data_IF_746509650960
#
_entry.id   IF_746509650960
#
_cell.length_a   1.000
_cell.length_b   1.000
_cell.length_c   1.000
_cell.angle_alpha   90.00
_cell.angle_beta   90.00
_cell.angle_gamma   90.00
#
_symmetry.space_group_name_H-M   'P 1'
#
loop_
_entity.id
_entity.type
_entity.pdbx_description
1 polymer ?
#
# COMPACT_ATOMS: atom_id res chain seq x y z
N UNK A 1 3.46 12.30 -24.72
CA UNK A 1 2.38 11.58 -23.92
C UNK A 1 1.82 10.17 -23.94
N UNK A 2 1.27 10.15 -25.23
CA UNK A 2 0.63 9.35 -25.70
C UNK A 2 1.57 8.02 -26.71
N UNK A 3 3.18 8.47 -26.84
CA UNK A 3 3.95 7.32 -27.39
C UNK A 3 4.55 7.18 -25.99
N UNK A 4 4.55 7.18 -25.08
CA UNK A 4 5.31 6.78 -23.94
C UNK A 4 4.84 5.64 -23.24
N UNK A 5 3.56 5.57 -23.12
CA UNK A 5 2.42 5.00 -23.40
C UNK A 5 1.91 3.52 -23.54
N UNK A 6 2.34 3.54 -25.46
CA UNK A 6 2.14 2.76 -25.88
C UNK A 6 3.59 1.95 -26.30
N UNK A 7 4.61 2.40 -25.65
CA UNK A 7 6.06 1.94 -25.96
C UNK A 7 6.49 1.00 -24.67
N UNK A 8 5.82 1.40 -23.17
CA UNK A 8 5.63 0.63 -22.18
C UNK A 8 4.91 -0.06 -22.28
N UNK A 9 3.86 -0.18 -22.79
CA UNK A 9 2.79 -1.42 -22.32
C UNK A 9 3.10 -2.25 -23.90
N UNK A 10 4.22 -2.18 -24.83
CA UNK A 10 4.41 -2.84 -25.89
C UNK A 10 5.65 -3.74 -25.39
N UNK A 11 6.62 -3.34 -24.66
CA UNK A 11 7.24 -4.01 -24.01
C UNK A 11 7.94 -4.92 -23.17
N UNK A 12 6.40 -4.81 -22.20
CA UNK A 12 5.23 -5.55 -21.51
C UNK A 12 4.85 -6.61 -21.93
N UNK A 13 4.26 -6.52 -23.00
CA UNK A 13 3.06 -7.19 -23.70
C UNK A 13 4.65 -8.49 -24.51
N UNK A 14 5.97 -7.66 -24.84
CA UNK A 14 6.98 -8.46 -25.27
C UNK A 14 7.37 -9.49 -24.60
N UNK A 15 7.29 -8.84 -23.47
CA UNK A 15 8.18 -9.71 -22.09
C UNK A 15 7.08 -10.81 -21.42
N UNK A 16 5.96 -10.97 -22.45
CA UNK A 16 4.96 -11.56 -21.57
C UNK A 16 4.11 -11.08 -20.29
N UNK A 17 4.21 -10.37 -20.01
CA UNK A 17 3.90 -9.55 -18.37
C UNK A 17 2.15 -9.06 -18.94
N UNK A 18 1.65 -9.18 -19.73
CA UNK A 18 0.42 -9.00 -19.69
C UNK A 18 -0.31 -9.63 -20.76
N UNK A 19 0.00 -10.91 -20.24
CA UNK A 19 -0.85 -12.48 -21.12
C UNK A 19 -0.15 -13.35 -19.74
N UNK A 20 -1.55 -14.00 -19.35
CA UNK A 20 -1.90 -15.58 -18.33
C UNK A 20 -1.31 -15.31 -17.51
N UNK A 21 -0.86 -15.70 -16.65
CA UNK A 21 -0.65 -15.54 -15.24
C UNK A 21 0.05 -14.45 -14.53
N UNK A 22 1.72 -14.15 -15.62
CA UNK A 22 2.10 -12.51 -15.30
C UNK A 22 1.57 -11.43 -15.02
N UNK A 23 0.41 -11.33 -16.06
CA UNK A 23 -0.30 -10.45 -16.28
C UNK A 23 -2.07 -9.99 -15.31
N UNK A 24 -1.84 -11.23 -14.58
CA UNK A 24 -3.00 -11.44 -13.50
C UNK A 24 -2.12 -11.07 -12.18
N UNK A 25 -1.15 -11.27 -11.98
CA UNK A 25 0.02 -11.03 -10.45
C UNK A 25 0.21 -9.19 -11.19
N UNK A 26 0.69 -8.72 -12.08
CA UNK A 26 0.53 -7.16 -12.58
C UNK A 26 -0.45 -6.42 -11.84
N UNK A 27 -1.75 -7.20 -12.62
CA UNK A 27 -3.67 -6.63 -11.98
C UNK A 27 -3.41 -6.93 -10.07
N UNK A 28 -3.11 -8.28 -9.62
CA UNK A 28 -3.19 -8.34 -8.33
C UNK A 28 -2.44 -7.18 -7.58
N UNK A 29 -1.20 -6.75 -8.23
CA UNK A 29 -0.14 -6.18 -7.14
C UNK A 29 -0.98 -4.65 -7.33
N UNK A 30 -2.16 -4.36 -8.43
CA UNK A 30 -2.24 -2.79 -8.85
C UNK A 30 -1.33 -2.08 -9.53
N UNK A 31 -0.29 -2.37 -10.10
CA UNK A 31 0.60 -2.04 -10.74
C UNK A 31 0.10 -1.33 -12.05
N UNK A 32 -0.91 -1.60 -12.99
CA UNK A 32 -2.07 -1.14 -13.27
C UNK A 32 -3.20 0.09 -13.04
N UNK A 33 -2.96 0.68 -11.72
CA UNK A 33 -3.57 1.43 -10.83
C UNK A 33 -2.80 1.87 -10.23
N UNK A 34 -1.29 2.61 -10.60
CA UNK A 34 -0.22 3.01 -9.72
C UNK A 34 -0.70 4.15 -8.67
N UNK A 35 -1.59 4.83 -8.29
CA UNK A 35 -2.29 6.15 -7.70
C UNK A 35 -1.91 5.36 -6.43
N UNK A 36 -2.08 4.34 -5.87
CA UNK A 36 -1.92 4.01 -4.53
C UNK A 36 -0.67 3.97 -4.04
N UNK A 37 0.51 3.30 -5.02
CA UNK A 37 1.79 3.41 -5.03
C UNK A 37 2.13 4.69 -4.70
N UNK A 38 1.70 5.85 -5.45
CA UNK A 38 2.03 7.18 -5.22
C UNK A 38 1.59 7.73 -3.31
N UNK A 39 0.87 7.29 -3.01
CA UNK A 39 -0.06 7.27 -1.91
C UNK A 39 1.07 7.40 -0.62
N UNK A 40 1.30 6.15 -0.94
CA UNK A 40 2.92 5.66 0.02
C UNK A 40 3.97 6.43 0.07
N UNK A 41 4.11 6.59 -1.36
CA UNK A 41 5.75 6.70 -1.92
C UNK A 41 6.12 8.52 -1.85
N UNK A 42 5.01 9.39 -2.14
CA UNK A 42 5.02 10.79 -1.67
C UNK A 42 5.79 11.01 0.13
N UNK A 43 4.85 10.46 0.34
CA UNK A 43 4.97 10.84 2.35
C UNK A 43 6.34 10.25 2.16
N UNK A 44 6.94 9.18 1.92
CA UNK A 44 8.72 8.84 2.00
C UNK A 44 9.64 9.73 1.64
N UNK A 45 9.12 10.48 0.45
CA UNK A 45 10.22 11.11 -0.25
C UNK A 45 10.47 12.20 0.47
N UNK A 46 8.94 13.10 0.82
CA UNK A 46 8.86 14.32 1.83
C UNK A 46 9.78 14.36 3.36
N UNK A 47 9.78 12.90 3.84
CA UNK A 47 10.45 12.55 5.14
C UNK A 47 11.87 12.35 4.80
N UNK A 48 12.09 12.11 3.29
CA UNK A 48 13.52 11.51 3.28
C UNK A 48 14.07 13.19 2.61
N UNK A 49 13.51 13.76 2.35
CA UNK A 49 14.62 15.13 1.46
C UNK A 49 14.24 15.74 2.44
N UNK A 50 13.38 15.81 3.76
CA UNK A 50 13.57 16.95 4.99
C UNK A 50 14.59 16.21 5.56
N UNK A 51 14.75 15.04 5.85
CA UNK A 51 15.56 13.87 7.11
C UNK A 51 17.20 14.21 6.77
N UNK A 52 17.43 14.36 5.44
CA UNK A 52 18.54 14.74 4.94
C UNK A 52 18.89 16.08 4.59
N UNK A 53 18.30 16.88 5.20
CA UNK A 53 18.58 18.27 4.69
C UNK A 53 18.95 18.95 3.25
N UNK A 54 18.55 17.71 2.27
CA UNK A 54 18.54 18.05 0.69
C UNK A 54 18.62 17.09 0.48
N UNK A 55 19.04 16.39 -0.62
CA UNK A 55 19.08 15.12 -1.61
C UNK A 55 19.91 13.93 -0.96
N UNK A 56 18.71 13.13 -0.59
CA UNK A 56 18.73 11.71 0.17
C UNK A 56 19.83 11.00 -0.75
N UNK A 57 20.31 9.82 -0.36
CA UNK A 57 21.82 9.33 -0.46
C UNK A 57 21.12 8.29 -1.63
N UNK A 58 21.13 7.50 -2.41
CA UNK A 58 20.88 7.03 -3.48
C UNK A 58 20.80 5.52 -2.96
N UNK A 59 21.14 5.25 -2.17
CA UNK A 59 20.65 4.18 -1.10
C UNK A 59 19.55 4.42 -0.45
N UNK A 60 19.03 5.62 0.47
CA UNK A 60 17.84 6.06 0.65
C UNK A 60 16.85 5.97 0.11
N UNK A 61 17.13 6.42 -1.17
CA UNK A 61 16.31 6.62 -2.26
C UNK A 61 15.34 5.20 -2.76
N UNK A 62 16.71 4.57 -3.77
CA UNK A 62 16.50 2.79 -3.94
C UNK A 62 15.52 2.35 -3.20
N UNK A 63 15.93 2.19 -1.32
CA UNK A 63 15.40 1.24 -0.73
C UNK A 63 13.80 2.17 -0.19
N UNK A 64 13.66 3.35 0.01
CA UNK A 64 12.04 3.62 0.19
C UNK A 64 11.23 3.92 -1.08
N UNK A 65 11.70 4.15 -2.46
CA UNK A 65 11.25 3.73 -3.46
C UNK A 65 10.39 2.27 -3.76
N UNK A 66 11.64 1.22 -3.58
CA UNK A 66 11.43 0.07 -3.86
C UNK A 66 10.71 -0.23 -2.82
N UNK A 67 10.91 -0.09 -1.68
CA UNK A 67 9.89 -0.48 -0.49
C UNK A 67 8.45 -0.29 -0.51
N UNK A 68 8.35 1.39 -0.81
CA UNK A 68 6.90 1.34 -1.43
C UNK A 68 6.27 0.81 -1.95
N UNK A 69 6.76 0.71 -3.51
CA UNK A 69 6.41 -0.44 -4.50
C UNK A 69 5.65 -1.35 -3.86
N UNK A 70 6.68 -2.21 -3.27
CA UNK A 70 6.83 -3.73 -2.85
C UNK A 70 5.66 -4.20 -1.84
N UNK A 71 5.49 -3.08 -0.94
CA UNK A 71 5.01 -3.17 0.40
C UNK A 71 3.77 -2.81 -0.26
N UNK A 72 3.15 -2.07 -0.98
CA UNK A 72 1.82 -1.65 -1.75
C UNK A 72 1.44 -2.49 -2.20
N UNK A 73 2.21 -3.07 -3.13
CA UNK A 73 1.80 -4.46 -4.11
C UNK A 73 1.57 -5.38 -3.01
N UNK A 74 1.90 -5.83 -1.54
CA UNK A 74 1.79 -6.74 -0.91
C UNK A 74 0.21 -6.88 -0.25
N UNK A 75 0.15 -5.48 0.06
CA UNK A 75 -0.70 -4.69 0.89
C UNK A 75 -2.37 -5.22 -0.37
N UNK A 76 -1.84 -5.17 -1.81
CA UNK A 76 -2.93 -5.30 -2.17
C UNK A 76 -3.49 -6.91 -2.38
N UNK A 77 -2.15 -7.84 -2.49
CA UNK A 77 -2.28 -8.80 -2.83
C UNK A 77 -3.06 -9.93 -1.48
N UNK A 78 -2.46 -9.41 -0.20
CA UNK A 78 -3.11 -9.98 1.18
C UNK A 78 -4.30 -9.54 1.06
N UNK A 79 -5.16 -8.22 1.10
CA UNK A 79 -6.64 -7.68 0.72
C UNK A 79 -7.34 -8.53 0.08
N UNK A 80 -6.67 -8.99 -1.15
CA UNK A 80 -7.13 -9.96 -2.29
C UNK A 80 -7.71 -10.92 -1.85
N UNK A 81 -6.40 -11.55 -0.85
CA UNK A 81 -6.55 -12.71 -0.42
C UNK A 81 -7.29 -13.21 0.41
N UNK A 82 -7.35 -11.94 1.88
CA UNK A 82 -8.61 -11.88 2.89
C UNK A 82 -10.16 -11.72 2.55
N UNK A 83 -10.11 -11.38 1.15
CA UNK A 83 -11.74 -10.52 0.93
C UNK A 83 -12.16 -11.69 -0.09
N UNK A 84 -10.97 -13.08 -0.82
CA UNK A 84 -11.53 -13.76 -2.10
C UNK A 84 -12.54 -14.38 -2.12
N UNK A 85 -13.56 -14.64 -1.06
CA UNK A 85 -14.80 -15.29 -0.79
C UNK A 85 -15.94 -14.22 -0.72
N UNK A 86 -15.55 -13.05 -0.76
CA UNK A 86 -16.31 -11.57 -0.41
C UNK A 86 -16.53 -11.11 -1.94
N UNK A 87 -15.13 -11.19 -2.99
CA UNK A 87 -15.13 -10.48 -3.45
C UNK A 87 -15.92 -10.69 -4.97
N UNK A 88 -15.91 -11.73 -5.43
CA UNK A 88 -16.80 -12.33 -6.41
C UNK A 88 -18.05 -11.97 -6.08
N UNK A 89 -18.78 -11.57 -5.23
CA UNK A 89 -20.05 -11.02 -4.86
C UNK A 89 -20.13 -9.67 -4.88
N UNK A 90 -19.29 -8.69 -5.02
CA UNK A 90 -19.38 -7.39 -5.55
C UNK A 90 -19.14 -6.63 -6.45
N UNK A 91 -20.03 -5.94 -7.16
CA UNK A 91 -19.53 -5.29 -8.63
C UNK A 91 -18.20 -5.26 -9.15
N UNK A 92 -17.86 -4.43 -7.96
CA UNK A 92 -16.52 -3.56 -8.09
C UNK A 92 -15.39 -4.23 -8.01
N UNK A 93 -15.44 -5.63 -7.31
CA UNK A 93 -14.73 -6.59 -7.30
C UNK A 93 -14.29 -7.84 -7.90
N UNK A 94 -15.35 -8.43 -8.75
CA UNK A 94 -15.97 -9.74 -9.14
C UNK A 94 -14.44 -9.53 -10.36
N UNK A 95 -14.11 -8.94 -11.42
CA UNK A 95 -12.85 -8.95 -12.04
C UNK A 95 -11.49 -8.62 -11.67
N UNK A 96 -11.40 -8.97 -10.16
CA UNK A 96 -10.11 -9.13 -10.10
C UNK A 96 -9.68 -10.72 -9.90
N UNK A 97 -8.32 -10.69 -10.17
CA UNK A 97 -7.72 -12.25 -10.61
C UNK A 97 -7.67 -13.10 -9.71
N UNK A 98 -7.81 -13.16 -8.38
CA UNK A 98 -8.66 -13.99 -7.22
C UNK A 98 -9.57 -14.10 -7.45
N UNK A 99 -10.75 -13.19 -7.27
CA UNK A 99 -12.12 -13.34 -7.53
C UNK A 99 -12.88 -13.98 -9.10
N UNK A 100 -11.96 -13.64 -10.20
CA UNK A 100 -12.33 -14.15 -11.39
C UNK A 100 -11.43 -15.81 -11.78
N UNK A 101 -10.76 -16.41 -10.43
CA UNK A 101 -10.16 -17.57 -10.71
C UNK A 101 -8.95 -17.52 -11.81
N UNK A 102 -8.42 -16.61 -12.05
CA UNK A 102 -7.27 -16.54 -13.05
C UNK A 102 -6.07 -16.38 -12.21
N UNK A 103 -5.92 -16.65 -11.21
CA UNK A 103 -5.01 -17.00 -10.42
C UNK A 103 -5.46 -18.23 -8.55
N UNK A 104 -4.30 -19.00 -9.21
CA UNK A 104 -4.89 -19.71 -7.38
C UNK A 104 -4.43 -19.20 -6.32
N UNK A 105 -4.79 -19.37 -4.98
CA UNK A 105 -4.76 -19.04 -4.07
C UNK A 105 -2.87 -19.41 -3.58
N UNK A 106 -2.20 -20.37 -3.92
CA UNK A 106 -1.16 -20.50 -3.86
C UNK A 106 -0.45 -19.71 -4.66
N UNK A 107 -0.47 -19.18 -5.77
CA UNK A 107 0.07 -18.35 -6.68
C UNK A 107 0.16 -17.23 -5.86
N UNK A 108 -1.08 -16.16 -5.37
CA UNK A 108 -1.11 -15.23 -4.96
C UNK A 108 -0.43 -15.32 -3.36
N UNK A 109 -0.21 -16.34 -2.34
CA UNK A 109 0.60 -16.32 -1.82
C UNK A 109 2.30 -16.41 -2.00
N UNK A 110 2.61 -17.15 -2.38
CA UNK A 110 4.02 -17.35 -3.40
C UNK A 110 4.36 -16.26 -3.55
N UNK A 111 3.72 -15.09 -4.00
CA UNK A 111 4.14 -13.70 -4.79
C UNK A 111 3.29 -12.97 -3.73
N UNK A 112 2.87 -13.02 -2.54
CA UNK A 112 2.69 -11.83 -1.43
C UNK A 112 4.23 -11.82 -0.69
N UNK A 113 4.67 -13.39 -0.49
CA UNK A 113 5.94 -13.90 0.54
C UNK A 113 7.14 -13.24 -0.48
N UNK A 114 7.10 -13.48 -1.81
CA UNK A 114 8.75 -12.82 -2.69
C UNK A 114 8.52 -10.91 -2.08
N UNK A 115 7.77 -10.19 -2.54
CA UNK A 115 6.92 -9.14 -2.16
C UNK A 115 7.56 -8.62 -0.85
N UNK A 116 6.86 -9.28 0.31
CA UNK A 116 7.63 -9.16 1.99
C UNK A 116 8.78 -9.75 2.03
N UNK A 117 9.31 -10.46 1.36
CA UNK A 117 10.67 -10.98 1.19
C UNK A 117 11.89 -10.03 0.81
N UNK A 118 11.65 -9.15 -0.38
CA UNK A 118 12.41 -8.58 -1.14
C UNK A 118 12.15 -7.01 -0.50
N UNK A 119 10.79 -6.70 0.54
CA UNK A 119 10.76 -5.88 1.27
C UNK A 119 11.51 -5.31 2.96
N UNK A 120 12.02 -7.23 3.22
CA UNK A 120 12.59 -7.88 3.86
C UNK A 120 14.16 -7.16 3.80
N UNK A 121 14.59 -7.37 2.58
CA UNK A 121 15.86 -7.67 2.19
C UNK A 121 16.64 -5.92 2.01
N UNK A 122 15.64 -5.16 1.62
CA UNK A 122 15.63 -3.73 1.38
C UNK A 122 15.87 -3.25 2.58
N UNK A 123 15.36 -3.38 3.96
CA UNK A 123 15.24 -2.71 4.97
C UNK A 123 16.27 -3.29 6.07
N UNK A 124 16.68 -4.52 5.61
CA UNK A 124 18.37 -5.18 6.28
C UNK A 124 19.17 -3.87 5.79
N UNK A 125 19.18 -2.97 4.42
CA UNK A 125 20.40 -2.86 4.21
C UNK A 125 20.60 -1.29 5.12
N UNK A 126 19.56 -0.78 5.65
CA UNK A 126 19.65 0.34 6.44
C UNK A 126 20.21 0.07 7.70
N UNK A 127 20.22 1.11 8.28
CA UNK A 127 20.74 0.81 9.80
C UNK A 127 19.86 0.46 10.83
N UNK A 128 20.18 0.31 12.07
CA UNK A 128 20.01 -0.61 12.97
C UNK A 128 18.70 0.41 13.37
N UNK A 129 18.32 1.30 13.75
CA UNK A 129 17.45 2.31 14.03
C UNK A 129 16.23 2.40 12.72
N UNK A 130 16.24 2.36 11.76
CA UNK A 130 15.16 2.19 10.41
C UNK A 130 15.13 0.63 10.87
N UNK A 131 15.64 -0.30 10.83
CA UNK A 131 15.33 -1.88 11.35
C UNK A 131 14.33 -1.91 12.41
N UNK A 132 14.70 -1.46 13.35
CA UNK A 132 13.69 -1.10 14.11
C UNK A 132 12.34 -0.82 14.15
N UNK A 133 12.43 0.66 13.71
CA UNK A 133 11.22 1.21 13.19
C UNK A 133 10.27 0.46 12.22
N UNK A 134 10.94 -0.58 11.21
CA UNK A 134 9.98 -1.46 10.67
C UNK A 134 9.34 -2.51 11.10
N UNK A 135 9.34 -2.89 12.31
CA UNK A 135 8.65 -3.63 13.03
C UNK A 135 7.34 -2.87 13.26
N UNK A 136 7.01 -1.27 13.28
CA UNK A 136 5.99 -0.59 13.57
C UNK A 136 5.22 -0.93 12.17
N UNK A 137 5.53 -0.81 11.11
CA UNK A 137 5.41 -0.76 9.25
C UNK A 137 4.85 -2.03 9.46
N UNK A 138 5.32 -3.43 10.16
CA UNK A 138 4.83 -4.80 9.65
C UNK A 138 3.35 -4.64 10.68
N UNK A 139 4.17 -4.61 12.06
CA UNK A 139 2.49 -4.13 12.80
C UNK A 139 1.04 -3.63 12.32
N UNK A 140 1.49 -2.23 11.94
CA UNK A 140 0.18 -1.82 10.85
C UNK A 140 -0.41 -3.03 9.56
N UNK A 141 0.89 -2.82 8.74
CA UNK A 141 0.30 -4.09 7.84
C UNK A 141 -0.46 -4.80 8.67
N UNK A 142 0.05 -5.80 9.22
CA UNK A 142 -0.93 -7.08 9.86
C UNK A 142 -2.45 -6.70 10.67
N UNK A 143 -2.62 -5.56 11.08
CA UNK A 143 -3.57 -4.71 11.68
C UNK A 143 -4.74 -4.55 10.86
N UNK A 144 -4.23 -3.73 9.68
CA UNK A 144 -4.88 -3.09 9.11
C UNK A 144 -6.10 -3.77 8.43
N UNK A 145 -5.88 -4.75 7.52
CA UNK A 145 -7.32 -5.53 6.92
C UNK A 145 -8.44 -6.26 7.52
N UNK A 146 -7.90 -6.25 9.23
CA UNK A 146 -8.93 -6.49 10.28
C UNK A 146 -9.69 -5.57 10.44
N UNK A 147 -8.93 -4.35 10.79
CA UNK A 147 -10.04 -3.15 11.90
C UNK A 147 -11.24 -2.73 10.63
N UNK A 148 -11.68 -2.71 9.76
CA UNK A 148 -12.99 -2.86 9.29
C UNK A 148 -14.26 -3.92 10.02
N UNK A 149 -13.69 -4.84 10.82
CA UNK A 149 -14.41 -5.41 11.32
C UNK A 149 -14.35 -5.50 12.65
N UNK A 150 -14.01 -4.45 13.05
CA UNK A 150 -13.56 -4.16 14.65
C UNK A 150 -13.94 -2.39 14.95
N UNK A 151 -13.90 -1.51 13.86
CA UNK A 151 -13.47 -0.29 14.22
C UNK A 151 -14.22 0.22 12.76
N UNK A 152 -15.27 1.40 12.78
CA UNK A 152 -15.76 2.57 12.44
C UNK A 152 -14.23 3.64 11.96
N UNK A 153 -13.45 3.40 12.07
CA UNK A 153 -11.93 3.77 11.47
C UNK A 153 -11.42 3.48 11.52
N UNK A 154 -11.41 1.95 9.98
CA UNK A 154 -10.15 1.82 9.44
C UNK A 154 -9.01 2.46 8.64
N UNK A 155 -9.70 3.26 8.41
CA UNK A 155 -8.96 4.22 7.87
C UNK A 155 -7.82 5.22 8.06
N UNK A 156 -7.96 5.27 9.80
CA UNK A 156 -6.93 5.32 10.65
C UNK A 156 -5.89 4.85 10.79
N UNK A 157 -6.20 3.61 10.48
CA UNK A 157 -5.20 1.86 10.53
C UNK A 157 -4.67 2.22 9.26
N UNK A 158 -5.09 2.76 8.33
CA UNK A 158 -4.89 3.10 7.09
C UNK A 158 -3.88 4.08 6.83
N UNK A 159 -4.40 5.30 7.12
CA UNK A 159 -3.23 6.20 7.49
C UNK A 159 -2.19 6.46 8.27
N UNK A 160 -2.13 5.54 9.02
CA UNK A 160 -1.39 4.51 10.01
C UNK A 160 -0.17 4.43 9.27
N UNK A 161 -0.45 3.14 8.75
CA UNK A 161 0.34 2.34 7.65
C UNK A 161 1.00 2.90 6.51
N UNK A 162 0.13 3.90 5.44
CA UNK A 162 0.64 4.33 4.55
C UNK A 162 1.63 5.91 5.12
N UNK A 163 1.48 6.27 6.00
CA UNK A 163 2.41 7.55 6.96
C UNK A 163 3.58 6.95 7.48
N UNK A 164 3.77 5.50 7.80
CA UNK A 164 4.92 5.03 8.91
C UNK A 164 6.19 5.05 8.03
N UNK A 165 6.24 5.22 6.73
CA UNK A 165 7.99 5.47 6.14
C UNK A 165 8.30 6.69 6.53
N UNK A 166 7.28 7.40 7.00
CA UNK A 166 8.11 9.08 7.51
C UNK A 166 9.12 8.87 8.74
N UNK A 167 8.48 8.00 10.02
CA UNK A 167 9.47 7.85 10.95
C UNK A 167 10.94 7.12 10.70
N UNK A 168 10.49 5.91 10.03
CA UNK A 168 11.59 5.35 9.45
C UNK A 168 11.85 6.15 8.27
N UNK A 169 11.89 6.91 7.56
CA UNK A 169 12.84 7.34 7.09
C UNK A 169 13.73 8.47 7.83
N UNK A 170 13.36 9.14 8.77
CA UNK A 170 14.11 9.96 9.90
C UNK A 170 14.98 9.16 10.47
N UNK A 171 14.57 7.74 11.26
CA UNK A 171 15.56 6.80 11.56
C UNK A 171 16.69 6.52 10.95
N UNK A 172 16.39 6.31 9.56
CA UNK A 172 17.53 6.33 8.81
C UNK A 172 18.36 6.56 8.00
N UNK A 173 18.14 8.24 8.21
CA UNK A 173 19.06 9.35 7.69
C UNK A 173 19.86 9.98 9.03
N UNK A 174 19.05 10.09 10.14
CA UNK A 174 19.45 10.69 11.01
C UNK A 174 19.30 9.88 12.46
N UNK A 175 19.04 8.75 12.44
CA UNK A 175 19.14 7.69 13.35
C UNK A 175 18.27 8.13 14.79
N UNK A 176 17.23 9.01 14.40
CA UNK A 176 16.22 9.44 15.66
C UNK A 176 15.24 9.81 14.87
N UNK A 177 13.89 10.05 15.56
CA UNK A 177 12.24 10.08 14.99
C UNK A 177 12.15 11.52 16.04
N UNK A 178 12.52 12.63 15.22
CA UNK A 178 11.98 14.39 16.15
C UNK A 178 10.52 14.50 15.88
N UNK A 179 10.54 15.23 16.54
CA UNK A 179 8.27 15.98 16.77
C UNK A 179 8.21 15.93 15.17
N UNK A 180 9.15 16.63 14.58
CA UNK A 180 8.36 17.33 13.34
C UNK A 180 8.22 15.37 12.23
N UNK A 181 9.03 14.82 12.52
CA UNK A 181 8.49 13.09 11.34
C UNK A 181 6.91 13.53 11.83
N UNK A 182 6.73 13.29 13.52
CA UNK A 182 5.56 13.52 14.05
C UNK A 182 4.07 13.94 13.51
N UNK A 183 4.57 15.18 13.31
CA UNK A 183 3.73 16.12 12.22
C UNK A 183 3.42 15.78 11.37
N UNK A 184 4.03 15.37 10.22
CA UNK A 184 4.38 15.02 8.75
C UNK A 184 3.35 13.81 8.73
N UNK A 185 3.52 13.23 9.83
CA UNK A 185 3.45 11.41 9.85
C UNK A 185 1.44 11.89 10.04
N UNK A 186 1.26 13.00 11.55
CA UNK A 186 -0.26 13.16 11.62
C UNK A 186 -1.04 13.87 10.61
N UNK A 187 -0.26 14.43 9.50
CA UNK A 187 -0.79 15.00 8.73
C UNK A 187 -1.35 14.30 7.17
N UNK A 188 -0.13 13.38 6.86
CA UNK A 188 -0.01 12.32 6.22
C UNK A 188 -1.39 11.62 7.07
N UNK A 189 -1.32 11.12 7.83
CA UNK A 189 -2.56 10.27 8.23
C UNK A 189 -4.00 10.98 7.97
N UNK A 190 -3.98 12.27 8.62
CA UNK A 190 -5.14 13.14 8.49
C UNK A 190 -5.92 13.31 6.90
N UNK A 191 -5.10 13.45 6.06
CA UNK A 191 -5.26 12.76 4.92
C UNK A 191 -5.55 12.26 4.52
N UNK A 192 -4.93 10.55 4.69
CA UNK A 192 -5.28 9.25 4.50
C UNK A 192 -6.94 9.53 5.02
N UNK A 193 -7.21 9.70 5.79
CA UNK A 193 -8.85 9.68 6.66
C UNK A 193 -9.70 10.38 5.55
N UNK A 194 -8.82 11.09 5.18
CA UNK A 194 -9.91 12.51 4.46
C UNK A 194 -10.28 11.68 3.13
N UNK A 195 -9.10 11.55 2.23
CA UNK A 195 -9.49 11.44 0.84
C UNK A 195 -10.14 9.62 0.70
N UNK A 196 -9.61 9.21 1.65
CA UNK A 196 -10.35 7.39 1.39
C UNK A 196 -11.81 7.04 2.21
N UNK A 197 -11.66 8.05 3.27
CA UNK A 197 -13.11 8.18 3.60
C UNK A 197 -14.00 8.65 2.05
N UNK A 198 -14.23 9.62 1.41
CA UNK A 198 -14.67 10.50 0.18
C UNK A 198 -14.69 8.65 -0.83
N UNK A 199 -13.45 7.96 -0.87
CA UNK A 199 -13.40 7.03 -1.55
C UNK A 199 -14.29 5.75 -1.02
N UNK A 200 -14.39 5.71 0.16
CA UNK A 200 -15.15 4.81 0.85
C UNK A 200 -16.94 5.16 0.59
N UNK A 201 -17.15 5.90 0.63
CA UNK A 201 -18.55 6.78 0.60
C UNK A 201 -18.84 5.91 -1.06
N UNK A 202 -18.38 5.55 -2.24
CA UNK A 202 -18.72 4.52 -2.92
C UNK A 202 -19.83 3.55 -2.64
N UNK A 203 -18.69 2.92 -1.68
CA UNK A 203 -19.42 1.64 -1.32
C UNK A 203 -19.77 1.42 0.01
N UNK A 204 -20.58 2.55 0.35
CA UNK A 204 -21.21 2.45 1.53
C UNK A 204 -22.42 2.09 1.61
N UNK A 205 -23.03 1.68 0.62
CA UNK A 205 -24.62 1.12 0.21
C UNK A 205 -24.34 -0.26 0.49
N UNK A 206 -23.39 -0.87 -0.40
CA UNK A 206 -23.05 -2.39 0.16
C UNK A 206 -22.53 -2.46 1.02
N UNK A 207 -21.18 -1.69 1.57
CA UNK A 207 -20.57 -1.87 3.37
C UNK A 207 -21.63 -2.30 4.34
N UNK A 208 -22.94 -1.48 4.33
CA UNK A 208 -23.70 -1.08 5.05
C UNK A 208 -24.76 -2.69 5.30
N UNK A 209 -25.14 -3.64 4.10
CA UNK A 209 -25.79 -4.88 3.49
C UNK A 209 -24.97 -5.92 4.42
N UNK A 210 -23.63 -5.75 4.15
CA UNK A 210 -22.69 -6.87 4.22
C UNK A 210 -21.97 -6.39 5.97
N UNK A 211 -22.66 -5.40 6.73
CA UNK A 211 -21.99 -5.29 8.25
C UNK A 211 -20.72 -4.92 8.15
N UNK A 212 -20.11 -4.50 6.85
CA UNK A 212 -18.60 -3.63 6.96
C UNK A 212 -18.35 -2.36 7.85
N UNK A 213 -17.85 -2.12 8.35
CA UNK A 213 -17.60 -0.82 8.84
C UNK A 213 -16.46 0.42 8.63
N UNK A 214 -16.90 1.78 8.38
CA UNK A 214 -15.82 2.60 7.80
C UNK A 214 -16.45 4.16 8.50
N UNK A 215 -15.37 4.73 7.80
CA UNK A 215 -15.46 6.15 8.53
C UNK A 215 -16.63 6.68 7.43
N UNK A 216 -16.87 6.35 6.41
CA UNK A 216 -17.80 7.18 5.62
C UNK A 216 -19.41 6.50 6.27
N UNK A 217 -19.32 5.40 6.75
CA UNK A 217 -20.58 5.24 7.67
C UNK A 217 -20.70 5.65 8.90
N UNK A 218 -19.61 5.80 9.33
CA UNK A 218 -19.44 7.10 10.62
C UNK A 218 -19.82 8.40 10.59
N UNK A 219 -19.50 9.02 9.24
CA UNK A 219 -19.63 10.16 8.90
C UNK A 219 -20.74 10.18 7.92
N UNK A 220 -21.13 9.31 7.93
CA UNK A 220 -22.37 9.45 6.85
C UNK A 220 -23.86 9.96 6.79
N UNK A 221 -24.04 10.75 7.66
CA UNK A 221 -24.99 11.49 8.85
C UNK A 221 -25.03 12.87 8.87
N UNK A 222 -23.73 13.39 8.73
CA UNK A 222 -22.74 14.64 9.26
C UNK A 222 -22.99 15.58 7.84
#
# INVERSE_FOLDING_TARGET
MLNLRYKFKEVLTQAGLLEGKPAALWRLARFDKPIGTFLVLWPAMWALWIASDGLPSALHLFVFVSGAIAMRAAGCVINDIADRNIDGHVERTKARPLAAGELSLKDAIIFFVVLCFSALLLVLCLNTSAIVWSFGALALACIYPFMKRYTFLPQVFLGAAFAWSIPMAFAAVIEKVPALAWIIFTATLLWTVAYDTIYAMMDREDDLKIGVKSTAILFGNA
#
